data_IF_405507027797
#
_entry.id   IF_405507027797
#
_cell.length_a   1.000
_cell.length_b   1.000
_cell.length_c   1.000
_cell.angle_alpha   90.00
_cell.angle_beta   90.00
_cell.angle_gamma   90.00
#
_symmetry.space_group_name_H-M   'P 1'
#
loop_
_entity.id
_entity.type
_entity.pdbx_description
1 polymer ?
#
# COMPACT_ATOMS: atom_id res chain seq x y z
N UNK A 1 -17.63 3.90 2.06
CA UNK A 1 -16.44 3.00 1.88
C UNK A 1 -15.14 4.21 1.52
N UNK A 2 -15.45 5.18 1.17
CA UNK A 2 -14.25 6.38 1.02
C UNK A 2 -14.17 7.59 2.49
N UNK A 3 -14.85 7.18 3.40
CA UNK A 3 -14.59 7.92 4.62
C UNK A 3 -12.97 7.85 4.69
N UNK A 4 -12.39 9.17 4.72
CA UNK A 4 -11.36 9.61 4.88
C UNK A 4 -10.24 9.35 6.16
N UNK A 5 -11.35 9.75 7.52
CA UNK A 5 -10.84 9.45 8.80
C UNK A 5 -10.19 8.50 9.15
N UNK A 6 -8.17 8.46 9.32
CA UNK A 6 -7.47 7.54 9.31
C UNK A 6 -7.22 7.30 10.75
N UNK A 7 -8.10 7.56 12.55
CA UNK A 7 -8.05 7.95 13.50
C UNK A 7 -8.71 6.21 13.95
N UNK A 8 -9.10 5.86 13.00
CA UNK A 8 -9.52 4.45 13.42
C UNK A 8 -8.55 3.18 13.34
N UNK A 9 -7.15 3.72 12.99
CA UNK A 9 -6.32 2.62 14.04
C UNK A 9 -6.16 2.04 15.47
N UNK A 10 -6.67 3.34 16.47
CA UNK A 10 -6.61 3.08 17.69
C UNK A 10 -7.74 2.24 18.19
N UNK A 11 -9.13 1.95 17.09
CA UNK A 11 -10.07 1.38 17.19
C UNK A 11 -9.57 0.00 16.91
N UNK A 12 -9.43 -1.21 17.97
CA UNK A 12 -9.26 -2.48 17.22
C UNK A 12 -10.15 -2.93 16.71
N UNK A 13 -11.52 -2.47 16.89
CA UNK A 13 -13.18 -3.08 16.44
C UNK A 13 -12.63 -2.64 15.11
N UNK A 14 -12.06 -1.72 14.40
CA UNK A 14 -12.21 -0.88 13.16
C UNK A 14 -11.61 -1.62 11.87
N UNK A 15 -12.17 -1.23 11.00
CA UNK A 15 -11.20 -1.52 9.76
C UNK A 15 -10.05 -1.35 9.08
N UNK A 16 -9.54 -2.09 8.53
CA UNK A 16 -8.18 -1.75 8.13
C UNK A 16 -8.25 -1.42 6.51
N UNK A 17 -7.68 -0.93 6.39
CA UNK A 17 -7.85 -0.37 4.76
C UNK A 17 -6.26 -0.53 3.90
N UNK A 18 -6.60 -0.90 2.78
CA UNK A 18 -5.27 -1.55 1.74
C UNK A 18 -6.00 -1.25 0.60
N UNK A 19 -4.53 -0.46 0.17
CA UNK A 19 -4.69 -0.10 -1.49
C UNK A 19 -3.60 -1.09 -1.82
N UNK A 20 -3.92 -2.10 -2.92
CA UNK A 20 -2.50 -2.71 -3.99
C UNK A 20 -2.75 -1.78 -4.74
N UNK A 21 -1.58 -1.34 -5.56
CA UNK A 21 -1.32 -0.93 -6.72
C UNK A 21 0.00 -1.40 -7.51
N UNK A 22 -0.07 -1.93 -8.55
CA UNK A 22 1.03 -2.48 -9.18
C UNK A 22 2.16 -1.89 -10.50
N UNK A 23 1.77 -0.58 -9.99
CA UNK A 23 2.59 0.00 -11.11
C UNK A 23 2.00 0.45 -12.40
N UNK A 24 2.65 1.22 -13.43
CA UNK A 24 1.62 1.39 -15.05
C UNK A 24 1.37 0.24 -15.33
N UNK A 25 1.60 -0.58 -15.30
CA UNK A 25 0.20 -1.84 -16.14
C UNK A 25 -0.15 -2.44 -15.10
N UNK A 26 -0.22 -2.28 -13.96
CA UNK A 26 -1.03 -2.85 -12.99
C UNK A 26 -0.55 -4.23 -12.97
N UNK A 27 0.69 -4.31 -13.26
CA UNK A 27 1.35 -5.83 -12.51
C UNK A 27 1.90 -5.96 -11.10
N UNK A 28 0.86 -7.47 -10.79
CA UNK A 28 1.01 -7.30 -9.23
C UNK A 28 1.46 -9.09 -9.17
N UNK A 29 2.26 -9.50 -8.71
CA UNK A 29 2.63 -10.43 -8.28
C UNK A 29 1.65 -11.50 -7.21
N UNK A 30 1.26 -12.72 -8.20
CA UNK A 30 0.58 -13.68 -6.87
C UNK A 30 -0.89 -12.89 -6.59
N UNK A 31 -1.52 -11.97 -7.85
CA UNK A 31 -2.62 -11.23 -7.04
C UNK A 31 -3.69 -12.12 -6.88
N UNK A 32 -3.72 -13.34 -7.19
CA UNK A 32 -4.68 -13.92 -6.96
C UNK A 32 -4.90 -14.30 -5.42
N UNK A 33 -3.81 -14.88 -5.24
CA UNK A 33 -3.21 -15.42 -3.87
C UNK A 33 -3.87 -14.33 -2.79
N UNK A 34 -3.11 -12.94 -3.78
CA UNK A 34 -2.85 -11.89 -2.55
C UNK A 34 -4.41 -11.05 -2.00
N UNK A 35 -5.48 -11.12 -2.93
CA UNK A 35 -6.55 -10.78 -3.41
C UNK A 35 -7.82 -11.73 -1.93
N UNK A 36 -7.24 -13.42 -2.12
CA UNK A 36 -7.76 -14.20 -1.84
C UNK A 36 -7.47 -14.33 0.03
N UNK A 37 -6.69 -13.88 -0.04
CA UNK A 37 -5.65 -13.27 1.83
C UNK A 37 -6.70 -12.40 1.75
N UNK A 38 -6.53 -11.57 1.49
CA UNK A 38 -6.91 -10.30 1.83
C UNK A 38 -8.65 -10.11 2.28
N UNK A 39 -9.38 -10.94 1.49
CA UNK A 39 -10.52 -11.20 1.61
C UNK A 39 -10.83 -12.19 2.25
N UNK A 40 -9.95 -13.40 3.22
CA UNK A 40 -10.24 -13.85 3.73
C UNK A 40 -10.31 -13.58 5.51
N UNK A 41 -9.49 -12.56 5.39
CA UNK A 41 -9.15 -11.55 6.47
C UNK A 41 -9.94 -10.47 7.07
N UNK A 42 -10.44 -10.31 8.44
CA UNK A 42 -11.84 -9.97 8.96
C UNK A 42 -11.31 -8.91 9.12
N UNK A 43 -12.44 -7.72 8.62
CA UNK A 43 -12.10 -6.45 9.18
C UNK A 43 -11.10 -5.77 8.09
N UNK A 44 -11.07 -6.47 7.29
CA UNK A 44 -10.22 -5.50 5.60
C UNK A 44 -10.91 -5.40 5.20
N UNK A 45 -10.46 -4.00 4.31
CA UNK A 45 -11.23 -3.41 2.98
C UNK A 45 -9.62 -3.40 1.99
N UNK A 46 -10.35 -3.52 0.81
CA UNK A 46 -8.87 -3.32 0.57
C UNK A 46 -9.47 -2.65 -1.04
N UNK A 47 -9.03 -1.52 -2.15
CA UNK A 47 -9.38 -0.97 -2.98
C UNK A 47 -7.90 -1.48 -3.92
N UNK A 48 -7.81 -2.34 -5.27
CA UNK A 48 -7.32 -2.56 -6.59
C UNK A 48 -7.36 -1.70 -7.00
N UNK A 49 -6.12 -1.16 -7.65
CA UNK A 49 -5.79 0.00 -9.04
C UNK A 49 -5.29 -0.63 -9.71
N UNK A 50 -6.30 -1.22 -11.48
CA UNK A 50 -5.62 -2.04 -12.01
C UNK A 50 -5.04 -1.02 -13.15
N UNK A 51 -4.93 0.20 -12.62
CA UNK A 51 -4.50 0.93 -13.90
C UNK A 51 -5.07 0.97 -15.12
N UNK A 52 -4.31 0.47 -16.49
CA UNK A 52 -4.48 0.56 -17.88
C UNK A 52 -5.18 -1.04 -18.33
N UNK A 53 -4.68 -1.79 -17.49
CA UNK A 53 -4.88 -3.32 -17.78
C UNK A 53 -6.62 -3.71 -17.50
N UNK A 54 -7.12 -3.69 -18.63
CA UNK A 54 -8.11 -3.49 -18.55
C UNK A 54 -9.02 -5.36 -17.91
N UNK A 55 -8.26 -6.27 -18.92
CA UNK A 55 -8.04 -7.78 -18.62
C UNK A 55 -7.59 -8.03 -17.00
N UNK A 56 -7.06 -7.35 -15.94
CA UNK A 56 -7.26 -7.44 -14.58
C UNK A 56 -8.16 -6.98 -13.65
N UNK A 57 -8.74 -5.87 -14.40
CA UNK A 57 -9.76 -5.61 -13.88
C UNK A 57 -11.22 -6.33 -14.23
N UNK A 58 -11.54 -6.92 -15.51
CA UNK A 58 -12.61 -7.26 -15.57
C UNK A 58 -12.41 -8.87 -15.44
N UNK A 59 -11.02 -9.26 -14.66
CA UNK A 59 -11.19 -10.59 -13.81
C UNK A 59 -11.15 -10.51 -12.63
N UNK A 60 -11.30 -9.07 -12.34
CA UNK A 60 -11.84 -8.91 -10.45
C UNK A 60 -12.33 -7.95 -10.19
N UNK A 61 -13.04 -7.02 -10.85
CA UNK A 61 -14.19 -6.35 -10.75
C UNK A 61 -15.45 -7.52 -10.13
N UNK A 62 -15.99 -6.80 -9.13
CA UNK A 62 -17.44 -7.49 -8.51
C UNK A 62 -17.09 -9.01 -8.35
N UNK A 63 -16.05 -9.43 -7.64
CA UNK A 63 -15.79 -10.75 -7.81
C UNK A 63 -15.77 -11.00 -5.74
N UNK A 64 -15.58 -9.89 -5.00
CA UNK A 64 -15.35 -10.06 -3.33
C UNK A 64 -16.11 -8.61 -3.25
N UNK A 65 -16.92 -8.76 -2.25
CA UNK A 65 -17.61 -7.85 -1.55
C UNK A 65 -16.79 -6.25 -1.26
N UNK A 66 -15.74 -7.11 -0.56
CA UNK A 66 -14.67 -6.18 0.51
C UNK A 66 -13.62 -6.22 -0.24
N UNK A 67 -13.64 -6.20 -1.84
CA UNK A 67 -12.79 -5.70 -2.56
C UNK A 67 -13.38 -4.94 -3.89
N UNK A 68 -12.93 -3.66 -3.84
CA UNK A 68 -13.37 -2.46 -4.99
C UNK A 68 -12.32 -2.79 -5.71
N UNK A 69 -12.43 -2.81 -7.06
CA UNK A 69 -11.54 -2.72 -8.13
C UNK A 69 -11.81 -1.90 -8.95
N UNK A 70 -10.63 -0.42 -9.32
CA UNK A 70 -10.89 0.36 -10.05
C UNK A 70 -9.53 0.01 -11.39
N UNK A 71 -10.35 0.92 -12.68
CA UNK A 71 -8.97 0.98 -13.82
C UNK A 71 -8.50 2.20 -13.58
N UNK A 72 -8.59 2.73 -14.63
CA UNK A 72 -7.48 4.08 -14.65
C UNK A 72 -8.32 5.08 -13.69
N UNK A 73 -6.94 5.93 -12.88
CA UNK A 73 -7.38 7.09 -12.14
C UNK A 73 -6.49 8.49 -12.21
N UNK A 74 -6.87 9.29 -12.39
CA UNK A 74 -5.35 10.55 -12.02
C UNK A 74 -5.77 10.65 -10.71
N UNK A 75 -7.01 10.29 -10.11
CA UNK A 75 -6.53 10.41 -8.54
C UNK A 75 -6.30 9.70 -7.23
N UNK A 76 -4.95 9.05 -8.10
CA UNK A 76 -4.27 8.13 -6.95
C UNK A 76 -4.41 8.60 -5.43
N UNK A 77 -3.76 9.40 -5.67
CA UNK A 77 -3.39 10.34 -3.70
C UNK A 77 -4.66 10.36 -2.98
N UNK A 78 -5.89 10.91 -3.70
CA UNK A 78 -7.28 10.24 -3.06
C UNK A 78 -7.03 8.54 -2.32
N UNK A 79 -7.34 7.86 -3.01
CA UNK A 79 -6.75 6.49 -2.65
C UNK A 79 -6.39 6.16 -1.71
N UNK A 80 -4.43 6.68 -2.01
CA UNK A 80 -3.20 6.65 -1.01
C UNK A 80 -3.60 7.13 0.63
N UNK A 81 -4.35 8.56 0.58
CA UNK A 81 -4.84 8.99 1.71
C UNK A 81 -5.96 8.20 2.55
N UNK A 82 -7.19 7.70 1.70
CA UNK A 82 -7.93 6.46 2.29
C UNK A 82 -7.34 5.56 3.09
N UNK A 83 -6.92 4.81 2.71
CA UNK A 83 -5.35 3.50 2.95
C UNK A 83 -5.09 3.53 4.31
N UNK A 84 -4.63 2.61 5.05
CA UNK A 84 -3.98 2.59 6.12
C UNK A 84 -2.46 1.87 5.71
N UNK A 85 -2.79 1.02 4.39
CA UNK A 85 -1.32 0.79 3.77
C UNK A 85 -1.17 -0.12 2.28
N UNK A 86 -0.39 0.98 1.80
CA UNK A 86 -0.44 1.16 0.34
C UNK A 86 0.56 -0.14 0.04
N UNK A 87 -0.41 -2.07 -0.43
CA UNK A 87 0.43 -2.81 -1.29
C UNK A 87 1.32 -1.83 -2.68
N UNK A 88 2.35 -2.23 -3.13
CA UNK A 88 3.13 -1.97 -4.28
C UNK A 88 4.19 -2.98 -4.98
N UNK A 89 3.74 -3.22 -6.16
CA UNK A 89 5.23 -3.45 -6.36
C UNK A 89 6.30 -1.94 -6.90
N UNK A 90 7.05 -1.96 -6.99
CA UNK A 90 7.88 -0.91 -7.11
C UNK A 90 8.08 -0.65 -8.54
N UNK A 91 8.04 0.70 -8.84
CA UNK A 91 8.22 1.43 -9.97
C UNK A 91 6.67 2.53 -10.55
N UNK A 92 5.67 2.27 -9.67
CA UNK A 92 4.30 2.96 -9.94
C UNK A 92 4.26 3.93 -9.02
N UNK A 93 4.92 4.57 -8.21
CA UNK A 93 4.64 5.32 -7.09
C UNK A 93 5.91 6.28 -7.19
N UNK A 94 5.93 7.58 -6.91
CA UNK A 94 7.50 8.42 -6.42
C UNK A 94 7.15 8.52 -5.08
N UNK A 95 8.49 8.51 -4.22
CA UNK A 95 8.51 8.65 -3.32
C UNK A 95 8.11 10.18 -2.44
N UNK A 96 7.87 11.39 -3.30
CA UNK A 96 7.12 12.51 -3.24
C UNK A 96 5.69 12.38 -2.86
N UNK A 97 4.85 10.98 -3.69
CA UNK A 97 3.58 11.19 -3.49
C UNK A 97 3.66 10.12 -2.60
N UNK A 98 4.11 9.20 -2.16
CA UNK A 98 4.12 8.63 -0.58
C UNK A 98 4.41 8.98 0.49
N UNK A 99 5.50 10.72 0.63
CA UNK A 99 4.96 11.07 1.83
C UNK A 99 4.00 12.36 1.86
N UNK A 100 3.79 12.72 0.64
CA UNK A 100 2.87 14.08 0.73
C UNK A 100 1.39 13.10 1.29
N UNK A 101 1.05 11.97 0.58
CA UNK A 101 -0.35 11.04 0.96
C UNK A 101 -0.05 10.32 2.84
N UNK A 102 1.22 10.47 3.27
CA UNK A 102 1.75 10.14 4.48
C UNK A 102 0.83 8.73 4.97
N UNK A 103 1.01 7.14 3.74
CA UNK A 103 0.76 6.20 4.20
C UNK A 103 1.89 5.37 4.06
N UNK A 104 1.66 4.45 4.80
CA UNK A 104 2.30 3.65 5.20
C UNK A 104 2.83 2.16 3.52
N UNK A 105 4.19 1.42 3.45
CA UNK A 105 4.37 1.19 2.46
C UNK A 105 4.47 -0.72 2.93
N UNK A 106 3.72 -1.41 2.38
CA UNK A 106 4.34 -2.90 1.98
C UNK A 106 5.03 -2.96 -0.17
N UNK A 107 5.98 -2.73 0.03
CA UNK A 107 7.20 -2.93 -1.28
C UNK A 107 7.13 -4.21 -1.22
N UNK A 108 6.98 -5.13 -2.79
CA UNK A 108 7.34 -6.36 -3.28
C UNK A 108 8.18 -6.36 -4.43
N UNK A 109 9.44 -6.57 -4.06
CA UNK A 109 10.11 -7.52 -5.10
C UNK A 109 10.89 -5.84 -5.76
N UNK A 110 11.22 -4.99 -4.89
CA UNK A 110 11.88 -3.78 -5.44
C UNK A 110 12.92 -3.93 -6.52
N UNK A 111 13.05 -3.66 -8.08
CA UNK A 111 14.13 -4.33 -8.96
C UNK A 111 14.91 -3.23 -9.50
N UNK A 112 14.24 -2.11 -9.58
CA UNK A 112 14.94 -1.12 -10.91
C UNK A 112 16.20 -0.71 -9.42
N UNK A 113 16.97 0.09 -9.99
CA UNK A 113 17.68 0.81 -8.66
C UNK A 113 17.02 2.44 -8.09
N UNK A 114 16.55 3.14 -9.25
CA UNK A 114 15.74 3.88 -7.83
C UNK A 114 14.63 3.35 -7.25
N UNK A 115 14.04 2.42 -7.99
CA UNK A 115 12.75 1.47 -6.61
C UNK A 115 13.70 0.72 -5.44
N UNK A 116 15.05 0.40 -5.45
CA UNK A 116 15.65 -0.37 -4.41
C UNK A 116 15.79 0.92 -3.40
N UNK A 117 16.39 2.12 -4.27
CA UNK A 117 16.64 3.14 -3.38
C UNK A 117 15.95 3.85 -2.46
N UNK A 118 14.24 3.73 -2.73
CA UNK A 118 13.44 4.54 -2.69
C UNK A 118 12.67 3.65 -1.84
N UNK A 119 12.95 2.08 -1.80
CA UNK A 119 11.92 1.27 -0.83
C UNK A 119 13.49 1.30 -0.01
N UNK A 120 14.90 1.41 0.37
CA UNK A 120 15.69 1.66 1.68
C UNK A 120 15.36 2.23 2.86
N UNK A 121 15.24 3.39 1.57
CA UNK A 121 14.83 5.05 2.12
C UNK A 121 13.90 4.76 3.20
N UNK A 122 12.68 4.27 2.69
CA UNK A 122 11.61 3.73 3.71
C UNK A 122 11.55 2.97 4.41
N UNK A 123 12.32 1.79 4.26
CA UNK A 123 12.40 0.61 5.37
C UNK A 123 13.13 1.67 6.40
N UNK A 124 14.18 2.17 6.45
CA UNK A 124 15.24 3.35 6.94
C UNK A 124 14.39 4.05 7.92
N UNK A 125 13.38 4.79 7.55
CA UNK A 125 13.19 5.62 8.14
C UNK A 125 11.30 5.25 8.63
N UNK A 126 11.38 3.74 8.43
CA UNK A 126 10.40 3.14 9.57
C UNK A 126 8.92 2.50 9.00
N UNK A 127 8.53 3.22 7.82
CA UNK A 127 7.66 3.37 7.35
C UNK A 127 7.15 2.71 6.38
N UNK A 128 8.07 1.49 6.03
CA UNK A 128 7.67 0.81 4.62
C UNK A 128 8.36 -0.80 5.10
N UNK A 129 7.64 -1.54 4.87
CA UNK A 129 8.09 -3.19 5.04
C UNK A 129 8.41 -3.61 3.72
N UNK A 130 9.18 -3.81 3.19
CA UNK A 130 10.33 -4.70 1.71
C UNK A 130 10.26 -6.06 1.32
N UNK A 131 9.57 -6.75 1.11
CA UNK A 131 9.95 -7.91 0.65
C UNK A 131 10.67 -8.22 -0.54
N UNK A 132 12.65 -7.69 -0.56
CA UNK A 132 13.26 -8.07 -1.38
C UNK A 132 13.89 -9.04 -2.38
N UNK A 133 13.40 -10.11 -2.35
CA UNK A 133 13.89 -11.10 -2.70
C UNK A 133 12.68 -11.94 -3.89
N UNK A 134 13.35 -11.69 -5.23
CA UNK A 134 12.48 -12.03 -6.36
C UNK A 134 11.34 -12.85 -6.49
N UNK A 135 12.20 -14.21 -5.50
CA UNK A 135 11.14 -15.34 -5.54
C UNK A 135 10.48 -15.50 -4.17
N UNK A 136 10.81 -15.04 -2.93
CA UNK A 136 10.07 -14.79 -1.68
C UNK A 136 8.38 -14.68 -1.36
N UNK A 137 8.20 -15.33 -0.97
CA UNK A 137 6.71 -15.08 -0.65
C UNK A 137 6.20 -13.96 0.20
N UNK A 138 5.53 -13.37 -0.62
CA UNK A 138 5.56 -12.18 0.68
C UNK A 138 4.03 -12.21 1.60
N UNK A 139 3.15 -13.28 1.31
CA UNK A 139 1.99 -13.43 1.60
C UNK A 139 2.16 -13.38 3.15
N UNK A 140 3.07 -14.67 3.89
CA UNK A 140 2.92 -14.56 5.06
C UNK A 140 3.24 -12.78 5.86
N UNK A 141 4.54 -12.43 5.51
CA UNK A 141 5.14 -11.11 5.79
C UNK A 141 3.40 -10.22 5.78
N UNK A 142 3.13 -9.93 5.07
CA UNK A 142 1.72 -9.00 4.68
C UNK A 142 1.10 -9.43 5.72
N UNK A 143 0.24 -10.63 6.07
CA UNK A 143 -0.48 -11.39 7.14
C UNK A 143 -0.11 -10.47 8.36
N UNK A 144 1.27 -10.88 8.50
CA UNK A 144 1.66 -10.73 10.11
C UNK A 144 1.59 -9.21 10.32
N UNK A 145 2.17 -8.15 9.35
CA UNK A 145 2.09 -6.96 9.77
C UNK A 145 0.45 -6.32 9.67
N UNK A 146 -0.35 -6.79 8.83
CA UNK A 146 -1.72 -6.66 9.09
C UNK A 146 -2.52 -7.05 10.20
N UNK A 147 -1.78 -7.96 11.30
CA UNK A 147 -2.45 -8.32 12.26
C UNK A 147 -1.71 -8.02 13.16
N UNK A 148 -0.69 -6.85 12.59
CA UNK A 148 0.02 -5.74 13.88
C UNK A 148 -0.41 -4.01 13.58
N UNK A 149 -1.34 -4.26 14.75
CA UNK A 149 -2.02 -3.05 14.58
C UNK A 149 -1.00 -1.70 15.33
N UNK A 150 -0.48 -2.30 16.41
CA UNK A 150 0.75 -1.25 16.94
C UNK A 150 1.37 -1.07 16.14
N UNK A 151 2.23 -2.13 14.97
CA UNK A 151 3.57 -1.36 14.32
C UNK A 151 3.02 -0.95 13.17
N UNK A 152 1.59 -0.84 12.60
CA UNK A 152 1.10 -0.08 11.40
C UNK A 152 1.04 1.35 12.19
N UNK A 153 0.18 1.44 12.98
CA UNK A 153 0.77 2.82 14.01
C UNK A 153 1.67 3.17 14.07
N UNK A 154 2.70 2.65 14.35
CA UNK A 154 4.02 3.23 14.10
C UNK A 154 4.69 3.27 12.89
N UNK A 155 4.11 2.79 11.77
CA UNK A 155 4.49 3.17 10.69
C UNK A 155 4.27 4.71 10.08
N UNK A 156 2.59 4.89 10.38
CA UNK A 156 2.05 5.57 9.97
C UNK A 156 2.35 6.70 10.83
N UNK A 157 3.06 7.00 12.05
CA UNK A 157 3.62 8.14 12.41
C UNK A 157 5.14 8.24 12.04
N UNK A 158 5.63 7.48 11.62
CA UNK A 158 7.09 7.61 10.65
C UNK A 158 7.35 8.01 9.82
N UNK A 159 6.19 7.84 9.25
CA UNK A 159 5.93 8.62 7.92
C UNK A 159 5.62 9.91 7.75
N UNK A 160 4.50 10.28 8.76
CA UNK A 160 4.40 11.77 9.04
C UNK A 160 5.61 12.02 9.51
N UNK A 161 6.55 11.83 10.19
CA UNK A 161 7.85 12.28 10.77
C UNK A 161 8.62 12.48 9.49
N UNK A 162 8.66 11.38 8.56
CA UNK A 162 9.65 11.74 7.72
C UNK A 162 8.89 12.38 6.36
N UNK A 163 8.08 12.90 6.32
CA UNK A 163 7.44 14.07 5.51
C UNK A 163 7.91 15.78 5.91
N UNK A 164 7.58 15.64 7.25
CA UNK A 164 7.93 17.04 8.33
C UNK A 164 9.60 17.04 8.07
N UNK A 165 10.35 15.96 8.73
CA UNK A 165 11.70 16.22 7.94
C UNK A 165 12.39 16.67 6.65
N UNK A 166 11.55 16.28 5.38
CA UNK A 166 11.69 16.68 4.07
C UNK A 166 10.86 18.04 3.73
N UNK A 167 9.89 18.63 4.45
CA UNK A 167 9.78 19.73 4.80
C UNK A 167 10.34 20.88 5.16
N UNK A 168 11.03 20.68 6.13
CA UNK A 168 11.90 21.27 6.58
C UNK A 168 13.48 21.35 6.44
N UNK A 169 13.81 20.27 5.50
CA UNK A 169 14.99 20.24 5.14
C UNK A 169 14.77 21.46 3.51
N UNK A 170 13.69 21.22 2.79
CA UNK A 170 13.35 22.18 1.71
C UNK A 170 12.75 23.52 1.83
N UNK A 171 13.02 24.07 2.97
CA UNK A 171 12.97 25.02 3.36
C UNK A 171 14.22 25.64 3.64
N UNK A 172 15.42 25.41 3.96
CA UNK A 172 16.64 25.85 4.26
C UNK A 172 17.54 26.03 2.66
#
# INVERSE_FOLDING_TARGET
>A
FLNMDRNHLENEKKVRRVLVMGGGLGLMPDLRRLLGKLHSMQSVQTIVITGKNHKMYEEWVNRYEDVKVLGYTENISKYMRWADLVITKAGGITLFEILHSQVPLFVIHPFLEQEMNNARYAAEKGFAKVVWGKHEDYIPELEKLLNDRKLLKQMDENVRHARKEMIDVSLD
#
